data_IF_674233846212
#
_entry.id   IF_674233846212
#
_cell.length_a   1.000
_cell.length_b   1.000
_cell.length_c   1.000
_cell.angle_alpha   90.00
_cell.angle_beta   90.00
_cell.angle_gamma   90.00
#
_symmetry.space_group_name_H-M   'P 1'
#
loop_
_entity.id
_entity.type
_entity.pdbx_description
1 polymer ?
#
# COMPACT_ATOMS: atom_id res chain seq x y z
N UNK A 1 -16.35 -4.85 15.84
CA UNK A 1 -16.41 -5.27 14.19
C UNK A 1 -15.73 -3.71 13.12
N UNK A 2 -14.35 -3.92 12.67
CA UNK A 2 -13.75 -2.46 11.69
C UNK A 2 -13.52 -2.88 10.42
N UNK A 3 -13.85 -2.05 9.67
CA UNK A 3 -13.62 -2.01 7.98
C UNK A 3 -13.07 -0.92 7.82
N UNK A 4 -12.20 -0.87 6.34
CA UNK A 4 -11.22 -0.51 6.09
C UNK A 4 -11.04 -0.81 4.71
N UNK A 5 -10.78 0.52 3.77
CA UNK A 5 -10.46 0.44 1.82
C UNK A 5 -9.56 1.41 1.97
N UNK A 6 -9.04 0.77 1.38
CA UNK A 6 -7.59 1.63 0.74
C UNK A 6 -7.45 0.85 -0.86
N UNK A 7 -6.50 2.30 -1.70
CA UNK A 7 -6.61 2.17 -3.54
C UNK A 7 -5.46 1.60 -3.05
N UNK A 8 -5.41 1.19 -4.58
CA UNK A 8 -3.90 0.80 -4.54
C UNK A 8 -4.31 0.89 -6.33
N UNK A 9 -2.99 -0.04 -7.14
CA UNK A 9 -3.05 -0.99 -8.59
C UNK A 9 -2.20 -2.22 -8.80
N UNK A 10 -2.85 -2.42 -9.75
CA UNK A 10 -2.28 -3.57 -10.54
C UNK A 10 -1.50 -3.21 -11.64
N UNK A 11 -0.15 -3.74 -11.77
CA UNK A 11 0.75 -3.54 -13.06
C UNK A 11 0.51 -4.73 -14.32
N UNK A 12 0.23 -4.06 -15.43
CA UNK A 12 -0.13 -4.57 -16.51
C UNK A 12 0.40 -4.05 -17.59
N UNK A 13 1.54 -4.55 -17.82
CA UNK A 13 2.56 -3.46 -19.11
C UNK A 13 2.60 -1.82 -18.40
N UNK A 14 2.01 -1.37 -19.51
CA UNK A 14 1.77 0.11 -18.93
C UNK A 14 0.42 0.42 -19.01
N UNK A 15 -0.71 -0.59 -18.09
CA UNK A 15 -1.56 -0.37 -17.62
C UNK A 15 -1.52 -0.44 -16.28
N UNK A 16 -2.23 0.53 -15.36
CA UNK A 16 -2.44 0.34 -14.23
C UNK A 16 -3.64 0.43 -13.87
N UNK A 17 -4.28 -1.06 -13.45
CA UNK A 17 -5.65 -0.82 -13.71
C UNK A 17 -6.36 -0.42 -11.65
N UNK A 18 -7.22 -0.31 -11.64
CA UNK A 18 -7.13 0.22 -9.77
C UNK A 18 -7.65 -1.04 -9.09
N UNK A 19 -7.42 -1.15 -7.94
CA UNK A 19 -7.83 -2.42 -7.34
C UNK A 19 -7.56 -1.71 -5.75
N UNK A 20 -8.80 -2.36 -5.23
CA UNK A 20 -9.32 -1.63 -3.83
C UNK A 20 -9.20 -2.89 -3.15
N UNK A 21 -8.36 -2.71 -1.75
CA UNK A 21 -8.10 -3.26 -0.52
C UNK A 21 -9.39 -3.19 0.62
N UNK A 22 -10.17 -4.45 0.89
CA UNK A 22 -11.18 -4.21 2.17
C UNK A 22 -10.49 -5.21 3.54
N UNK A 23 -10.39 -4.68 4.15
CA UNK A 23 -9.77 -5.31 5.44
C UNK A 23 -11.13 -5.41 6.51
N UNK A 24 -11.40 -6.03 6.75
CA UNK A 24 -12.37 -6.63 7.68
C UNK A 24 -11.95 -7.40 9.45
N UNK A 25 -12.04 -6.47 10.22
CA UNK A 25 -11.35 -7.16 11.65
C UNK A 25 -12.92 -7.68 12.40
N UNK A 26 -12.86 -9.13 13.17
CA UNK A 26 -14.23 -9.31 13.71
C UNK A 26 -13.61 -10.59 14.86
N UNK A 27 -14.61 -10.53 15.48
CA UNK A 27 -14.41 -11.40 16.67
C UNK A 27 -14.29 -12.76 16.34
N UNK A 28 -13.57 -13.68 17.22
CA UNK A 28 -13.53 -15.04 16.85
C UNK A 28 -11.78 -15.68 16.88
N UNK A 29 -11.64 -16.72 16.12
CA UNK A 29 -10.20 -17.54 16.36
C UNK A 29 -9.82 -16.48 15.82
N UNK A 30 -8.38 -15.93 16.19
CA UNK A 30 -6.94 -15.25 15.31
C UNK A 30 -7.00 -15.94 13.94
N UNK A 31 -6.84 -15.15 13.12
CA UNK A 31 -6.59 -16.10 11.70
C UNK A 31 -6.57 -14.52 10.59
N UNK A 32 -5.80 -14.78 9.40
CA UNK A 32 -5.85 -14.41 8.49
C UNK A 32 -5.87 -14.94 7.08
N UNK A 33 -7.07 -14.20 6.85
CA UNK A 33 -7.22 -14.85 5.35
C UNK A 33 -7.59 -13.70 3.94
N UNK A 34 -6.64 -13.97 3.06
CA UNK A 34 -6.44 -12.77 1.76
C UNK A 34 -6.95 -13.65 0.50
N UNK A 35 -8.09 -12.41 0.03
CA UNK A 35 -8.91 -13.35 -1.20
C UNK A 35 -8.52 -12.41 -2.47
N UNK A 36 -8.46 -12.79 -2.95
CA UNK A 36 -8.21 -12.24 -4.50
C UNK A 36 -6.38 -12.08 -4.70
N UNK A 37 -5.64 -12.92 -4.45
CA UNK A 37 -4.41 -12.92 -4.94
C UNK A 37 -4.19 -14.56 -4.90
N UNK A 38 -2.81 -14.49 -5.66
CA UNK A 38 -2.78 -16.30 -5.84
C UNK A 38 -1.88 -16.83 -4.80
N UNK A 39 -2.06 -18.29 -4.08
CA UNK A 39 -2.16 -18.83 -2.81
C UNK A 39 -0.77 -18.88 -2.51
N UNK A 40 0.49 -18.53 -3.60
CA UNK A 40 1.79 -18.38 -2.99
C UNK A 40 2.35 -17.05 -2.82
N UNK A 41 1.66 -16.36 -3.35
CA UNK A 41 1.36 -14.83 -3.32
C UNK A 41 0.73 -14.51 -2.01
N UNK A 42 -0.22 -15.31 -1.50
CA UNK A 42 -1.45 -14.77 -0.07
C UNK A 42 -0.28 -15.22 0.92
N UNK A 43 1.07 -16.61 0.59
CA UNK A 43 1.35 -16.51 2.01
C UNK A 43 2.76 -15.62 2.57
N UNK A 44 3.34 -15.49 1.39
CA UNK A 44 4.33 -14.56 1.02
C UNK A 44 3.96 -12.93 1.68
N UNK A 45 3.13 -12.37 1.44
CA UNK A 45 2.64 -11.31 1.22
C UNK A 45 1.97 -11.27 2.84
N UNK A 46 1.54 -12.34 3.68
CA UNK A 46 1.24 -12.52 4.89
C UNK A 46 2.44 -12.35 6.07
N UNK A 47 3.20 -13.02 5.58
CA UNK A 47 4.64 -13.03 6.34
C UNK A 47 5.38 -11.42 6.18
N UNK A 48 5.15 -11.31 5.26
CA UNK A 48 5.91 -9.39 5.30
C UNK A 48 5.02 -8.77 6.42
N UNK A 49 4.11 -8.63 5.77
CA UNK A 49 3.27 -8.08 6.08
C UNK A 49 2.62 -7.82 7.95
N UNK A 50 2.83 -9.05 8.40
CA UNK A 50 2.84 -9.04 9.92
C UNK A 50 4.24 -9.29 10.07
N UNK A 51 5.10 -9.23 10.14
CA UNK A 51 6.65 -9.28 10.69
C UNK A 51 7.04 -7.30 10.14
N UNK A 52 6.52 -6.92 9.12
CA UNK A 52 6.42 -5.30 9.04
C UNK A 52 5.71 -4.59 10.04
N UNK A 53 4.65 -5.01 10.22
CA UNK A 53 3.88 -4.16 11.48
C UNK A 53 4.46 -4.43 12.55
N UNK A 54 4.55 -5.29 13.34
CA UNK A 54 5.45 -5.87 14.15
C UNK A 54 6.70 -5.12 14.77
N UNK A 55 7.75 -5.39 13.70
CA UNK A 55 9.09 -4.53 13.65
C UNK A 55 8.32 -2.89 13.38
N UNK A 56 7.33 -2.59 13.23
CA UNK A 56 7.52 -0.79 12.98
C UNK A 56 7.22 -0.64 14.08
N UNK A 57 7.11 -1.82 15.26
CA UNK A 57 6.11 -0.70 16.42
C UNK A 57 4.72 -0.86 16.79
N UNK A 58 4.01 -1.50 15.86
CA UNK A 58 2.26 -1.71 15.93
C UNK A 58 1.94 -3.02 16.02
N UNK A 59 1.26 -3.55 16.64
CA UNK A 59 0.29 -4.89 17.18
C UNK A 59 -0.45 -5.00 15.83
N UNK A 60 0.23 -6.70 15.95
CA UNK A 60 -0.72 -7.29 14.79
C UNK A 60 -1.55 -7.59 15.57
N UNK A 61 -2.89 -7.69 14.96
CA UNK A 61 -4.46 -8.13 15.62
C UNK A 61 -4.72 -9.44 16.07
N UNK A 62 -4.89 -10.05 16.94
CA UNK A 62 -5.30 -11.28 17.42
C UNK A 62 -6.79 -11.42 17.26
N UNK A 63 -6.97 -11.20 16.16
CA UNK A 63 -8.53 -11.74 15.70
C UNK A 63 -8.83 -12.01 14.30
N UNK A 64 -10.02 -12.30 14.02
CA UNK A 64 -10.55 -12.79 12.63
C UNK A 64 -10.03 -11.90 11.50
N UNK A 65 -9.01 -11.77 10.85
CA UNK A 65 -8.76 -10.96 9.78
C UNK A 65 -9.34 -10.95 8.25
N UNK A 66 -10.05 -10.93 7.31
CA UNK A 66 -10.41 -11.05 5.83
C UNK A 66 -10.11 -9.84 5.18
N UNK A 67 -9.34 -10.28 4.50
CA UNK A 67 -8.65 -9.33 3.23
C UNK A 67 -9.13 -9.57 1.69
N UNK A 68 -9.84 -8.66 1.59
CA UNK A 68 -10.33 -9.14 0.11
C UNK A 68 -9.72 -7.85 -1.01
N UNK A 69 -8.87 -8.52 -1.85
CA UNK A 69 -8.22 -7.13 -3.11
C UNK A 69 -9.19 -7.69 -4.25
N UNK A 70 -10.27 -6.26 -4.71
CA UNK A 70 -10.92 -6.19 -5.78
C UNK A 70 -10.25 -5.60 -6.87
N UNK A 71 -11.04 -5.77 -7.77
CA UNK A 71 -11.72 -7.14 -8.37
C UNK A 71 -10.85 -8.27 -8.52
N UNK A 72 -11.64 -9.36 -8.51
CA UNK A 72 -10.72 -10.49 -8.31
C UNK A 72 -10.47 -11.50 -9.64
N UNK A 73 -11.08 -10.88 -10.69
CA UNK A 73 -10.82 -11.26 -12.13
C UNK A 73 -9.67 -10.70 -12.96
N UNK A 74 -8.67 -9.46 -12.16
CA UNK A 74 -7.62 -9.13 -12.52
C UNK A 74 -6.32 -9.93 -11.94
N UNK A 75 -5.45 -10.06 -12.88
CA UNK A 75 -4.20 -10.69 -12.26
C UNK A 75 -3.24 -9.73 -11.50
N UNK A 76 -3.36 -10.28 -10.03
CA UNK A 76 -1.94 -9.23 -8.79
C UNK A 76 -0.63 -10.27 -8.55
N UNK A 77 0.16 -9.71 -8.88
CA UNK A 77 1.44 -10.11 -8.97
C UNK A 77 2.63 -9.49 -8.08
N UNK A 78 3.17 -10.21 -7.54
CA UNK A 78 4.44 -9.54 -6.90
C UNK A 78 4.29 -8.89 -5.50
N UNK A 79 5.20 -7.96 -4.46
CA UNK A 79 5.19 -7.80 -3.32
C UNK A 79 4.04 -6.18 -3.03
N UNK A 80 4.15 -5.67 -4.23
CA UNK A 80 3.51 -4.55 -4.10
C UNK A 80 2.18 -3.85 -3.67
N UNK A 81 1.48 -5.08 -3.17
CA UNK A 81 0.10 -4.68 -2.02
C UNK A 81 0.76 -4.82 -0.73
N UNK A 82 1.61 -4.89 -0.28
CA UNK A 82 2.13 -5.04 1.21
C UNK A 82 1.65 -3.97 1.90
N UNK A 83 2.06 -2.96 1.15
CA UNK A 83 2.19 -1.82 1.91
C UNK A 83 0.61 -1.35 2.17
N UNK A 84 -0.53 -1.08 0.98
CA UNK A 84 -1.53 -0.95 0.94
C UNK A 84 -2.31 -2.07 2.13
N UNK A 85 -1.79 -2.93 2.17
CA UNK A 85 -2.59 -3.94 2.60
C UNK A 85 -2.03 -4.09 4.12
N UNK A 86 -0.64 -3.83 4.93
CA UNK A 86 -0.72 -3.08 5.82
C UNK A 86 -1.21 -1.87 6.57
N UNK A 87 -1.30 -0.85 5.73
CA UNK A 87 -2.16 0.64 6.21
C UNK A 87 -3.20 0.10 5.75
N UNK A 88 -4.07 -0.82 5.48
CA UNK A 88 -5.58 -0.86 5.47
C UNK A 88 -5.68 -1.77 6.98
N UNK A 89 -4.88 -2.52 7.19
CA UNK A 89 -4.80 -3.36 8.54
C UNK A 89 -4.94 -2.82 9.84
N UNK A 90 -3.87 -1.55 9.59
CA UNK A 90 -3.42 -1.03 10.85
C UNK A 90 -4.73 0.10 11.27
N UNK A 91 -5.16 0.20 9.98
CA UNK A 91 -6.88 1.69 10.05
C UNK A 91 -7.71 0.48 10.35
N UNK A 92 -7.91 -0.57 9.71
CA UNK A 92 -9.03 -0.90 10.82
C UNK A 92 -8.79 -1.37 12.16
N UNK A 93 -7.88 -1.56 12.52
CA UNK A 93 -7.36 -1.69 13.90
C UNK A 93 -7.38 -0.33 14.77
N UNK A 94 -7.45 0.34 14.19
CA UNK A 94 -7.58 1.82 14.70
C UNK A 94 -6.21 2.43 15.68
N UNK A 95 -5.01 1.91 14.65
CA UNK A 95 -3.50 2.39 14.94
C UNK A 95 -3.10 3.37 13.93
N UNK A 96 -4.05 3.77 13.04
CA UNK A 96 -3.67 5.07 12.00
C UNK A 96 -4.77 5.81 11.57
N UNK A 97 -4.82 6.83 12.15
CA UNK A 97 -5.84 7.77 11.51
C UNK A 97 -6.09 7.98 9.60
N UNK A 98 -7.48 8.04 9.37
CA UNK A 98 -8.26 7.95 8.15
C UNK A 98 -8.32 9.16 7.72
N UNK A 99 -7.98 10.52 7.85
CA UNK A 99 -8.71 11.58 7.65
C UNK A 99 -8.12 11.93 6.09
N UNK A 100 -7.21 11.39 5.79
CA UNK A 100 -6.82 11.80 3.70
C UNK A 100 -6.18 10.66 3.25
N UNK A 101 -6.40 9.22 3.65
CA UNK A 101 -5.96 7.90 2.92
C UNK A 101 -7.02 7.67 1.85
N UNK A 102 -8.22 8.09 1.55
CA UNK A 102 -9.27 7.99 0.74
C UNK A 102 -8.62 8.78 -0.33
N UNK A 103 -8.00 10.34 -0.21
CA UNK A 103 -7.08 10.83 -1.34
C UNK A 103 -6.01 10.26 -1.87
N UNK A 104 -5.42 9.47 -1.45
CA UNK A 104 -4.02 8.74 -1.58
C UNK A 104 -4.67 7.07 -2.45
N UNK A 105 -3.37 6.63 -3.26
CA UNK A 105 -3.45 5.03 -3.49
C UNK A 105 -1.57 4.69 -2.83
N UNK A 106 -1.70 3.43 -2.49
CA UNK A 106 -0.28 3.34 -1.61
C UNK A 106 0.04 2.35 -2.70
N UNK A 107 1.17 2.15 -3.23
CA UNK A 107 1.85 0.58 -3.41
C UNK A 107 3.31 0.72 -3.00
N UNK A 108 3.58 -0.33 -2.78
CA UNK A 108 5.01 -0.72 -2.00
C UNK A 108 5.21 -2.05 -1.76
N UNK A 109 6.30 -2.54 -1.96
CA UNK A 109 6.52 -3.82 -1.27
C UNK A 109 7.12 -3.80 0.00
N UNK A 110 7.06 -4.40 1.39
CA UNK A 110 7.33 -4.45 2.27
C UNK A 110 8.84 -5.58 2.82
N UNK A 111 9.68 -4.66 3.20
CA UNK A 111 10.88 -5.65 4.45
C UNK A 111 9.91 -5.89 5.60
N UNK A 112 10.69 -7.26 5.92
CA UNK A 112 10.13 -7.86 7.35
C UNK A 112 10.49 -6.69 8.38
N UNK A 113 11.98 -5.85 8.31
CA UNK A 113 11.81 -4.34 9.34
C UNK A 113 11.03 -3.35 8.87
N UNK A 114 10.04 -3.46 8.24
CA UNK A 114 8.80 -2.51 7.50
C UNK A 114 9.29 -1.35 6.80
N UNK A 115 10.77 -1.27 6.44
CA UNK A 115 11.45 -0.62 5.33
C UNK A 115 10.95 -0.79 3.99
N UNK A 116 10.10 0.08 3.43
CA UNK A 116 9.49 -0.01 2.17
C UNK A 116 10.81 0.25 1.01
N UNK A 117 10.38 -1.04 0.09
CA UNK A 117 10.97 -1.37 -0.86
C UNK A 117 10.15 -0.98 -2.53
N UNK A 118 11.08 -0.38 -3.46
CA UNK A 118 10.22 -0.12 -4.73
C UNK A 118 9.92 -1.30 -5.12
N UNK A 119 8.95 -0.76 -6.60
CA UNK A 119 8.37 -2.17 -7.35
C UNK A 119 8.17 -1.09 -9.10
N UNK A 120 7.94 -2.29 -9.56
CA UNK A 120 7.81 -1.83 -11.64
C UNK A 120 6.93 -1.26 -11.37
N UNK A 121 7.09 -0.29 -12.75
CA UNK A 121 5.87 0.08 -13.18
C UNK A 121 5.19 1.41 -12.05
N UNK A 122 5.84 2.05 -11.25
CA UNK A 122 5.57 2.79 -10.03
C UNK A 122 5.02 4.32 -11.16
N UNK A 123 5.68 4.68 -12.05
CA UNK A 123 4.96 5.76 -12.53
C UNK A 123 3.89 5.42 -13.49
N UNK A 124 3.66 4.36 -14.40
CA UNK A 124 2.04 3.95 -15.05
C UNK A 124 1.23 3.99 -13.44
N UNK A 125 1.23 3.65 -12.33
CA UNK A 125 0.60 3.78 -11.07
C UNK A 125 -0.03 5.07 -10.92
N UNK A 126 1.74 5.92 -10.86
CA UNK A 126 1.49 7.04 -9.96
C UNK A 126 0.42 7.68 -11.43
N UNK A 127 0.82 7.75 -12.87
CA UNK A 127 -0.04 8.58 -13.25
C UNK A 127 -1.54 8.03 -13.84
N UNK A 128 -1.24 7.45 -13.24
CA UNK A 128 -3.15 6.78 -13.35
C UNK A 128 -4.42 7.41 -12.04
N UNK A 129 -3.05 7.31 -10.93
CA UNK A 129 -3.42 7.62 -9.78
C UNK A 129 -4.07 9.44 -9.99
N UNK A 130 -3.05 10.23 -10.17
CA UNK A 130 -2.88 11.66 -10.34
C UNK A 130 -4.30 11.88 -11.66
N UNK A 131 -4.88 10.97 -12.64
CA UNK A 131 -5.73 10.97 -13.72
C UNK A 131 -7.11 11.28 -12.79
N UNK A 132 -7.18 10.48 -11.84
CA UNK A 132 -8.22 9.93 -11.20
C UNK A 132 -8.18 11.11 -10.21
N UNK A 133 -7.89 11.93 -9.68
CA UNK A 133 -7.58 12.91 -8.86
C UNK A 133 -6.61 12.44 -7.69
N UNK A 134 -6.29 11.00 -7.61
CA UNK A 134 -5.62 11.09 -6.08
C UNK A 134 -4.23 11.13 -6.39
N UNK A 135 -3.84 11.52 -4.51
CA UNK A 135 -2.40 11.18 -4.46
C UNK A 135 -1.65 9.76 -4.91
N UNK A 136 -0.10 9.78 -4.58
CA UNK A 136 -0.09 8.46 -4.56
C UNK A 136 1.33 8.21 -3.68
N UNK A 137 1.59 7.31 -2.69
CA UNK A 137 2.48 7.25 -2.07
C UNK A 137 3.30 5.67 -2.40
N UNK A 138 4.46 6.07 -2.88
CA UNK A 138 5.67 4.87 -2.92
C UNK A 138 6.67 5.33 -2.21
N UNK A 139 7.49 3.80 -2.89
CA UNK A 139 8.66 4.01 -2.18
C UNK A 139 9.82 4.94 -2.51
N UNK A 140 10.65 5.33 -1.40
CA UNK A 140 11.31 6.49 -1.89
C UNK A 140 12.77 5.84 -2.73
N UNK A 141 12.73 4.46 -3.20
CA UNK A 141 13.09 4.37 -4.29
C UNK A 141 12.83 4.34 -6.08
N UNK A 142 11.14 4.29 -5.63
CA UNK A 142 10.37 4.68 -6.57
C UNK A 142 11.09 6.49 -7.31
N UNK A 143 11.50 7.10 -6.13
CA UNK A 143 11.47 8.43 -6.24
C UNK A 143 12.02 9.01 -7.93
N UNK A 144 13.17 8.65 -8.69
CA UNK A 144 13.57 9.45 -9.46
C UNK A 144 12.63 8.68 -10.90
N UNK A 145 11.40 8.02 -10.68
CA UNK A 145 10.85 7.25 -11.99
C UNK A 145 9.27 8.15 -11.65
N UNK A 146 8.56 8.47 -10.49
CA UNK A 146 7.58 8.80 -9.97
C UNK A 146 7.69 10.53 -10.58
N UNK A 147 9.19 11.15 -10.41
CA UNK A 147 9.64 12.45 -9.97
C UNK A 147 9.32 13.09 -11.94
N UNK A 148 9.36 11.79 -12.41
CA UNK A 148 9.28 12.37 -14.28
C UNK A 148 7.58 12.96 -14.49
N UNK A 149 6.57 12.51 -13.41
CA UNK A 149 5.13 12.80 -13.80
C UNK A 149 5.62 14.56 -13.21
N UNK A 150 4.27 15.67 -14.19
CA UNK A 150 4.60 17.30 -13.99
C UNK A 150 3.13 17.18 -12.60
N UNK A 151 3.42 17.62 -11.77
CA UNK A 151 2.30 17.97 -11.01
C UNK A 151 2.44 17.35 -9.40
N UNK A 152 1.91 17.99 -8.80
CA UNK A 152 1.39 17.50 -7.14
C UNK A 152 0.59 16.42 -7.28
N UNK A 153 1.37 15.58 -6.19
CA UNK A 153 0.87 14.33 -5.72
C UNK A 153 1.07 12.99 -5.51
N UNK A 154 2.47 13.18 -5.68
CA UNK A 154 3.23 11.83 -5.31
C UNK A 154 4.15 12.19 -4.23
N UNK A 155 3.71 10.99 -3.56
CA UNK A 155 4.65 11.01 -2.33
C UNK A 155 5.61 9.93 -2.04
N UNK A 156 6.76 10.20 -1.46
CA UNK A 156 7.56 8.94 -0.93
C UNK A 156 7.64 8.94 0.63
N UNK A 157 7.92 7.43 1.03
CA UNK A 157 7.96 6.72 2.18
C UNK A 157 9.22 5.67 1.90
N UNK A 158 10.15 5.98 2.85
CA UNK A 158 10.80 4.72 3.02
C UNK A 158 10.85 3.71 4.17
N UNK A 159 9.71 4.04 5.13
CA UNK A 159 9.33 3.00 6.05
C UNK A 159 8.10 3.20 6.41
N UNK A 160 7.25 1.81 7.02
CA UNK A 160 5.56 2.19 7.78
C UNK A 160 5.82 2.95 8.60
N UNK A 161 6.29 2.98 9.09
CA UNK A 161 6.49 3.82 10.54
C UNK A 161 6.84 5.32 10.63
N UNK A 162 7.33 6.11 9.07
CA UNK A 162 6.96 7.30 8.39
C UNK A 162 5.99 8.13 8.54
N UNK A 163 5.67 8.55 9.95
CA UNK A 163 4.52 9.60 10.07
C UNK A 163 4.27 10.98 9.67
N UNK A 164 5.75 11.29 9.42
CA UNK A 164 5.99 12.44 8.99
C UNK A 164 7.13 13.28 7.92
N UNK A 165 7.69 12.53 8.13
CA UNK A 165 8.60 12.85 6.36
C UNK A 165 8.40 12.51 5.30
N UNK A 166 6.59 12.63 4.64
CA UNK A 166 6.16 12.52 3.64
C UNK A 166 6.89 13.79 3.02
N UNK A 167 7.83 13.44 1.83
CA UNK A 167 8.38 14.04 1.27
C UNK A 167 7.72 14.58 -0.47
N UNK A 168 7.06 15.59 -0.38
CA UNK A 168 6.75 16.00 -1.74
C UNK A 168 7.36 15.57 -2.98
N UNK A 169 7.14 15.03 -3.90
CA UNK A 169 7.99 14.70 -4.88
C UNK A 169 7.47 15.99 -6.10
N UNK A 170 8.68 16.64 -6.44
CA UNK A 170 8.43 17.71 -8.01
C UNK A 170 8.84 19.22 -7.48
N UNK A 171 9.39 19.55 -6.52
CA UNK A 171 9.13 21.03 -5.97
C UNK A 171 11.15 21.48 -5.31
N UNK A 172 11.29 20.32 -4.67
CA UNK A 172 13.07 20.74 -4.65
C UNK A 172 14.13 20.27 -5.73
N UNK A 173 13.74 19.80 -6.96
CA UNK A 173 14.96 19.30 -8.17
C UNK A 173 14.67 20.61 -9.06
N UNK A 174 14.12 21.99 -8.49
CA UNK A 174 14.68 22.74 -9.38
C UNK A 174 15.25 24.27 -9.29
N UNK A 175 15.77 23.98 -7.98
CA UNK A 175 16.80 24.96 -7.58
C UNK A 175 18.08 24.85 -6.76
N UNK A 176 18.50 23.77 -8.21
CA UNK A 176 19.97 23.90 -8.72
C UNK A 176 20.26 24.11 -9.80
#
# INVERSE_FOLDING_TARGET
MSLSIVHTRAALGVNAPAITIEVHISNGLPGLTLVGLPETTVKEARDRVRSAIINSGYDFPAKKITINLAPADLPKEGGRYDLPIAVALLVASEQLTTHKLNQYELVGELALTGALRGVPGAISSATEAIRVGRGIIVAKENENEVGLIEGEGCLVADHLQARSEERRVGKECRSR
#
